data_IF_629003992101
#
_entry.id   IF_629003992101
#
_cell.length_a   1.000
_cell.length_b   1.000
_cell.length_c   1.000
_cell.angle_alpha   90.00
_cell.angle_beta   90.00
_cell.angle_gamma   90.00
#
_symmetry.space_group_name_H-M   'P 1'
#
loop_
_entity.id
_entity.type
_entity.pdbx_description
1 polymer ?
#
# COMPACT_ATOMS: atom_id res chain seq x y z
N UNK A 1 -13.49 -7.04 1.33
CA UNK A 1 -11.99 -6.77 1.35
C UNK A 1 -12.06 -5.50 1.10
N UNK A 2 -10.92 -4.86 1.49
CA UNK A 2 -11.03 -3.35 1.42
C UNK A 2 -10.15 -2.79 0.10
N UNK A 3 -10.49 -1.63 -0.26
CA UNK A 3 -10.32 -1.40 -2.36
C UNK A 3 -9.24 -1.04 -1.98
N UNK A 4 -8.24 -0.38 -1.32
CA UNK A 4 -7.01 -0.34 -0.65
C UNK A 4 -6.17 -1.37 -1.09
N UNK A 5 -6.80 -2.86 -0.33
CA UNK A 5 -5.72 -3.55 0.05
C UNK A 5 -5.55 -4.22 -1.48
N UNK A 6 -6.97 -4.43 -1.89
CA UNK A 6 -7.32 -5.19 -3.56
C UNK A 6 -6.31 -4.37 -4.65
N UNK A 7 -5.76 -3.00 -4.39
CA UNK A 7 -5.55 -2.19 -5.44
C UNK A 7 -3.38 -2.82 -5.28
N UNK A 8 -3.20 -2.74 -3.83
CA UNK A 8 -1.85 -2.85 -3.24
C UNK A 8 -1.72 -4.61 -3.56
N UNK A 9 -2.55 -5.39 -3.49
CA UNK A 9 -2.30 -6.80 -3.98
C UNK A 9 -2.05 -6.94 -5.65
N UNK A 10 -3.24 -5.77 -6.50
CA UNK A 10 -2.82 -6.06 -7.94
C UNK A 10 -1.27 -5.45 -8.30
N UNK A 11 -0.76 -4.59 -7.44
CA UNK A 11 0.49 -3.98 -7.97
C UNK A 11 1.63 -4.60 -7.92
N UNK A 12 1.35 -5.52 -6.51
CA UNK A 12 2.41 -6.22 -6.05
C UNK A 12 2.91 -6.87 -7.27
N UNK A 13 1.67 -7.59 -7.74
CA UNK A 13 1.64 -8.81 -8.76
C UNK A 13 1.98 -8.52 -10.33
N UNK A 14 1.97 -6.90 -10.71
CA UNK A 14 2.24 -6.44 -11.89
C UNK A 14 3.67 -6.02 -11.08
N UNK A 15 4.33 -5.96 -9.99
CA UNK A 15 5.80 -5.79 -9.65
C UNK A 15 6.33 -7.29 -9.66
N UNK A 16 5.78 -8.22 -9.65
CA UNK A 16 6.21 -9.39 -9.24
C UNK A 16 6.72 -9.21 -8.22
N UNK A 17 6.57 -8.46 -7.01
CA UNK A 17 7.25 -8.18 -5.76
C UNK A 17 6.34 -9.31 -5.08
N UNK A 18 7.54 -10.18 -4.19
CA UNK A 18 6.74 -11.23 -2.81
C UNK A 18 6.37 -10.78 -1.68
N UNK A 19 5.21 -11.50 -1.23
CA UNK A 19 4.59 -10.96 0.10
C UNK A 19 5.64 -11.13 1.08
N UNK A 20 6.83 -11.85 0.92
CA UNK A 20 8.05 -11.90 1.95
C UNK A 20 9.05 -10.56 1.94
N UNK A 21 9.15 -10.17 0.79
CA UNK A 21 9.54 -8.41 0.34
C UNK A 21 9.05 -7.91 1.40
N UNK A 22 7.99 -7.29 0.72
CA UNK A 22 6.95 -6.38 1.31
C UNK A 22 6.87 -6.69 3.40
N UNK A 23 6.94 -7.83 3.63
CA UNK A 23 7.20 -7.97 5.02
C UNK A 23 8.26 -7.60 6.03
N UNK A 24 9.71 -8.10 5.04
CA UNK A 24 10.49 -7.71 5.34
C UNK A 24 10.74 -6.73 5.01
N UNK A 25 10.62 -5.93 4.65
CA UNK A 25 10.99 -4.59 4.92
C UNK A 25 9.91 -3.41 5.54
N UNK A 26 8.64 -4.16 6.00
CA UNK A 26 8.08 -3.18 6.89
C UNK A 26 8.32 -3.84 8.47
N UNK A 27 9.86 -4.71 8.44
CA UNK A 27 9.86 -4.79 9.86
C UNK A 27 8.88 -5.94 10.43
N UNK A 28 8.40 -6.86 9.55
CA UNK A 28 6.96 -7.84 10.17
C UNK A 28 6.99 -9.25 9.21
N UNK A 29 6.24 -10.08 9.59
CA UNK A 29 6.29 -11.47 9.37
C UNK A 29 5.56 -11.62 7.93
N UNK A 30 5.83 -12.59 7.52
CA UNK A 30 4.88 -12.62 6.04
C UNK A 30 3.01 -12.84 6.27
N UNK A 31 3.27 -14.02 8.06
CA UNK A 31 1.65 -13.70 8.49
C UNK A 31 1.16 -12.79 8.78
N UNK A 32 1.96 -11.69 9.39
CA UNK A 32 1.53 -10.24 9.10
C UNK A 32 0.47 -9.41 7.65
N UNK A 33 2.12 -9.54 6.81
CA UNK A 33 0.87 -9.09 5.56
C UNK A 33 -0.16 -10.17 4.84
N UNK A 34 0.03 -11.04 5.20
CA UNK A 34 -0.85 -12.01 4.75
C UNK A 34 -2.58 -11.73 5.62
N UNK A 35 -2.57 -11.45 7.02
CA UNK A 35 -3.73 -11.06 7.58
C UNK A 35 -4.25 -9.99 7.25
N UNK A 36 -3.60 -8.88 6.90
CA UNK A 36 -4.04 -7.31 6.08
C UNK A 36 -4.63 -8.05 5.02
N UNK A 37 -4.15 -8.44 3.56
CA UNK A 37 -4.14 -9.08 2.51
C UNK A 37 -5.79 -9.58 2.33
N UNK A 38 -5.97 -10.84 3.84
CA UNK A 38 -7.39 -11.55 3.87
C UNK A 38 -8.30 -10.87 4.59
N UNK A 39 -7.74 -9.25 5.26
CA UNK A 39 -8.70 -8.56 5.82
C UNK A 39 -9.03 -9.23 7.29
N UNK A 40 -8.13 -9.92 8.18
CA UNK A 40 -8.30 -10.42 9.42
C UNK A 40 -7.60 -9.10 10.29
N UNK A 41 -6.72 -8.31 9.59
CA UNK A 41 -6.46 -7.24 10.38
C UNK A 41 -6.53 -5.86 9.54
N UNK A 42 -6.48 -4.84 10.13
CA UNK A 42 -6.59 -3.47 9.59
C UNK A 42 -5.25 -3.31 9.06
N UNK A 43 -4.99 -2.27 8.04
CA UNK A 43 -3.68 -1.36 8.50
C UNK A 43 -4.09 -0.17 8.25
N UNK A 44 -2.52 0.58 8.85
CA UNK A 44 -2.95 1.66 9.39
C UNK A 44 -2.50 2.43 8.39
N UNK A 45 -2.08 3.72 8.71
CA UNK A 45 -1.33 4.59 7.61
C UNK A 45 0.49 4.83 7.48
N UNK A 46 0.75 4.47 8.59
CA UNK A 46 2.11 4.11 8.45
C UNK A 46 2.33 2.62 8.18
N UNK A 47 2.17 1.81 8.24
CA UNK A 47 2.39 0.27 7.71
C UNK A 47 1.69 0.47 6.29
N UNK A 48 0.71 1.52 5.66
CA UNK A 48 0.41 1.25 4.45
C UNK A 48 1.55 1.97 3.30
N UNK A 49 2.24 3.22 4.37
CA UNK A 49 3.55 3.98 3.79
C UNK A 49 4.42 2.60 3.50
N UNK A 50 5.03 1.98 4.25
CA UNK A 50 6.04 1.29 4.46
C UNK A 50 5.66 0.35 3.35
N UNK A 51 4.58 -0.64 3.54
CA UNK A 51 3.98 -1.13 1.94
C UNK A 51 4.45 -0.52 0.37
N UNK A 52 4.32 0.75 0.46
CA UNK A 52 4.14 1.74 -1.08
C UNK A 52 6.12 1.86 -1.07
N UNK A 53 6.38 2.02 0.26
CA UNK A 53 7.86 2.26 -0.03
C UNK A 53 8.94 0.75 -0.77
N UNK A 54 8.31 -0.11 0.10
CA UNK A 54 8.69 -1.65 -0.32
C UNK A 54 8.22 -1.94 -2.22
N UNK A 55 7.31 -1.10 -2.45
CA UNK A 55 6.88 -1.37 -3.92
C UNK A 55 7.66 -0.10 -4.84
N UNK A 56 8.12 0.53 -4.30
CA UNK A 56 9.31 1.77 -4.88
C UNK A 56 7.79 2.50 -5.33
N UNK A 57 6.85 2.63 -5.05
CA UNK A 57 6.04 3.58 -5.16
C UNK A 57 5.45 4.96 -4.36
N UNK A 58 5.86 6.05 -4.81
CA UNK A 58 5.40 7.24 -3.88
C UNK A 58 3.94 7.40 -3.85
N UNK A 59 3.80 7.22 -2.20
CA UNK A 59 2.35 6.83 -1.58
C UNK A 59 0.92 8.20 -2.37
N UNK A 60 1.54 9.05 -2.90
CA UNK A 60 1.32 10.95 -2.99
C UNK A 60 -0.24 10.95 -4.20
N UNK A 61 0.28 10.16 -4.83
CA UNK A 61 -1.00 9.94 -5.88
C UNK A 61 -1.68 8.87 -6.33
N UNK A 62 -1.07 7.44 -6.08
CA UNK A 62 -1.85 6.24 -6.67
C UNK A 62 -2.73 5.24 -6.09
N UNK A 63 -2.52 5.43 -4.45
CA UNK A 63 -3.39 5.01 -3.52
C UNK A 63 -4.61 5.41 -2.94
N UNK A 64 -4.72 6.93 -2.83
CA UNK A 64 -5.62 7.64 -2.27
C UNK A 64 -6.16 8.56 -3.12
N UNK A 65 -7.11 8.16 -4.69
CA UNK A 65 -7.39 9.17 -5.04
C UNK A 65 -8.56 10.02 -4.66
N UNK A 66 -8.32 10.40 -3.43
CA UNK A 66 -9.22 11.26 -3.00
C UNK A 66 -8.28 12.61 -2.20
N UNK A 67 -7.27 11.90 -1.72
CA UNK A 67 -5.13 13.08 -1.52
C UNK A 67 -5.13 13.27 -3.09
N UNK A 68 -4.88 12.70 -3.90
CA UNK A 68 -4.10 13.32 -5.29
C UNK A 68 -5.38 14.50 -5.96
N UNK A 69 -6.88 14.50 -5.76
CA UNK A 69 -7.37 15.25 -5.85
C UNK A 69 -7.18 17.23 -4.85
N UNK A 70 -7.12 16.81 -3.90
CA UNK A 70 -6.89 18.00 -2.69
C UNK A 70 -5.17 18.49 -3.42
N UNK A 71 -4.14 17.85 -3.73
CA UNK A 71 -3.32 18.27 -4.01
C UNK A 71 -3.26 18.83 -5.15
N UNK A 72 -3.56 17.90 -6.39
CA UNK A 72 -3.88 18.62 -7.45
C UNK A 72 -4.49 20.09 -7.46
N UNK A 73 -5.39 20.34 -6.52
CA UNK A 73 -5.91 21.73 -6.62
C UNK A 73 -5.23 22.83 -5.99
N UNK A 74 -4.45 22.50 -4.82
CA UNK A 74 -3.13 23.61 -4.75
C UNK A 74 -2.11 23.73 -5.55
N UNK A 75 -1.81 22.87 -6.07
CA UNK A 75 -0.98 22.91 -7.04
C UNK A 75 -1.28 24.18 -8.27
N UNK A 76 -2.78 23.81 -8.78
CA UNK A 76 -3.19 24.71 -9.73
C UNK A 76 -3.84 26.08 -9.43
N UNK A 77 -3.20 26.41 -8.00
CA UNK A 77 -4.49 27.51 -7.29
C UNK A 77 -3.21 28.52 -7.30
#
# INVERSE_FOLDING_TARGET
MNKVVNQIEKLRKEKGITKTHIAEHCGHTVAWYSAITKGRRGVNSEDLLLIADAMGVEMKISFYPKLSETLKKEITA
#
